data_IF_172507673748
#
_entry.id   IF_172507673748
#
_cell.length_a   1.000
_cell.length_b   1.000
_cell.length_c   1.000
_cell.angle_alpha   90.00
_cell.angle_beta   90.00
_cell.angle_gamma   90.00
#
_symmetry.space_group_name_H-M   'P 1'
#
loop_
_entity.id
_entity.type
_entity.pdbx_description
1 polymer ?
#
# COMPACT_ATOMS: atom_id res chain seq x y z
N UNK A 1 11.19 -0.85 40.28
CA UNK A 1 12.20 -0.37 39.22
C UNK A 1 13.39 -0.14 39.79
N UNK A 2 14.96 -0.72 39.29
CA UNK A 2 15.34 0.00 39.55
C UNK A 2 16.33 1.19 39.28
N UNK A 3 16.33 1.85 40.46
CA UNK A 3 17.28 3.15 40.18
C UNK A 3 18.60 3.22 40.69
N UNK A 4 19.54 3.46 40.57
CA UNK A 4 20.94 3.39 40.89
C UNK A 4 21.15 4.71 41.13
N UNK A 5 21.51 5.30 42.02
CA UNK A 5 22.28 6.41 42.37
C UNK A 5 23.63 6.01 42.90
N UNK A 6 24.73 6.42 42.22
CA UNK A 6 26.01 6.05 42.59
C UNK A 6 26.62 7.62 42.95
N UNK A 7 27.11 7.78 44.28
CA UNK A 7 28.61 7.95 44.36
C UNK A 7 29.57 7.90 44.22
N UNK A 8 30.24 8.96 43.25
CA UNK A 8 31.76 8.92 42.99
C UNK A 8 32.26 10.00 43.36
N UNK A 9 33.46 9.61 44.18
CA UNK A 9 34.50 10.61 44.86
C UNK A 9 35.90 10.63 44.53
N UNK A 10 36.88 11.68 44.14
CA UNK A 10 36.89 12.95 45.18
C UNK A 10 36.57 14.38 44.96
N UNK A 11 35.31 14.96 44.85
CA UNK A 11 34.87 16.65 45.24
C UNK A 11 33.56 16.14 44.90
N UNK A 12 32.88 15.25 45.63
CA UNK A 12 31.24 15.01 45.62
C UNK A 12 30.51 14.91 44.07
N UNK A 13 30.70 13.95 43.28
CA UNK A 13 29.74 13.48 41.86
C UNK A 13 28.71 12.28 42.65
N UNK A 14 27.76 13.30 41.96
CA UNK A 14 25.94 12.01 42.46
C UNK A 14 25.90 12.18 40.89
N UNK A 15 25.55 10.53 40.59
CA UNK A 15 25.13 10.43 39.19
C UNK A 15 23.62 9.78 39.74
N UNK A 16 22.55 10.16 38.99
CA UNK A 16 21.43 9.19 38.53
C UNK A 16 21.17 8.60 37.26
N UNK A 17 20.73 7.37 36.90
CA UNK A 17 20.54 6.48 35.97
C UNK A 17 19.11 6.18 36.07
N UNK A 18 18.28 6.81 35.17
CA UNK A 18 16.64 6.30 35.05
C UNK A 18 16.81 5.26 33.92
N UNK A 19 15.51 4.60 33.85
CA UNK A 19 15.59 3.56 32.59
C UNK A 19 14.38 4.49 31.80
N UNK A 20 14.72 4.72 30.19
CA UNK A 20 14.23 4.97 29.64
C UNK A 20 12.67 3.93 29.30
N UNK A 21 11.58 3.55 29.69
CA UNK A 21 10.30 2.83 29.54
C UNK A 21 9.61 2.85 28.63
N UNK A 22 8.98 2.25 27.55
CA UNK A 22 8.19 2.03 26.82
C UNK A 22 7.71 0.60 26.75
N UNK A 23 6.21 0.67 26.90
CA UNK A 23 5.59 -0.49 27.48
C UNK A 23 5.98 -1.33 28.15
N UNK A 24 6.67 -1.48 29.29
CA UNK A 24 7.35 -2.23 29.96
C UNK A 24 8.59 -2.70 29.82
N UNK A 25 9.62 -2.40 28.76
CA UNK A 25 10.76 -2.53 28.81
C UNK A 25 11.39 -1.14 28.63
N UNK A 26 12.70 -1.52 28.89
CA UNK A 26 13.44 -0.54 29.28
C UNK A 26 14.46 -0.42 27.80
N UNK A 27 14.10 0.30 26.71
CA UNK A 27 14.74 0.90 25.40
C UNK A 27 15.96 1.91 25.61
N UNK A 28 16.17 2.16 27.10
CA UNK A 28 18.04 2.75 26.98
C UNK A 28 17.46 3.39 28.72
N UNK A 29 18.58 4.27 28.72
CA UNK A 29 18.59 5.08 30.19
C UNK A 29 18.79 6.98 29.74
N UNK A 30 18.29 7.38 31.18
CA UNK A 30 18.71 8.59 31.33
C UNK A 30 19.49 8.48 31.93
N UNK A 31 20.66 9.49 31.73
CA UNK A 31 22.17 9.36 32.91
C UNK A 31 22.48 10.91 33.11
N UNK A 32 21.98 11.57 34.53
CA UNK A 32 22.08 12.75 35.41
C UNK A 32 23.56 12.82 35.94
N UNK A 33 24.26 13.13 35.73
CA UNK A 33 25.55 13.56 36.62
C UNK A 33 25.39 15.24 37.40
N UNK A 34 25.97 15.16 38.47
CA UNK A 34 25.69 16.68 39.04
C UNK A 34 26.73 16.99 40.49
N UNK A 35 27.30 17.61 40.63
CA UNK A 35 28.06 18.20 42.16
C UNK A 35 26.73 18.35 43.31
N UNK A 36 25.83 18.35 43.10
CA UNK A 36 24.94 18.55 44.41
C UNK A 36 23.97 17.39 44.58
N UNK A 37 23.30 16.78 45.56
CA UNK A 37 22.94 15.28 45.65
C UNK A 37 21.44 15.26 44.65
N UNK A 38 21.54 14.38 44.19
CA UNK A 38 20.27 14.66 43.46
C UNK A 38 19.60 13.30 44.02
N UNK A 39 18.37 13.95 44.72
CA UNK A 39 17.49 13.36 45.66
C UNK A 39 15.55 13.80 45.73
N UNK A 40 15.23 13.61 46.09
CA UNK A 40 13.95 14.12 46.45
C UNK A 40 13.18 14.41 45.17
N UNK A 41 12.22 15.60 45.64
CA UNK A 41 12.06 15.81 44.34
C UNK A 41 12.51 16.22 43.21
N UNK A 42 13.67 16.13 42.83
CA UNK A 42 14.88 16.44 41.39
C UNK A 42 14.67 15.21 41.17
N UNK A 43 14.60 13.76 41.74
CA UNK A 43 14.85 12.98 41.22
C UNK A 43 13.76 12.25 40.80
N UNK A 44 12.10 12.77 41.18
CA UNK A 44 11.18 12.46 41.11
C UNK A 44 10.61 12.71 38.97
N UNK A 45 11.38 14.66 39.13
CA UNK A 45 11.40 15.08 38.04
C UNK A 45 11.81 14.39 37.19
N UNK A 46 13.15 13.68 37.11
CA UNK A 46 13.96 12.92 36.45
C UNK A 46 13.28 11.78 35.72
N UNK A 47 12.70 11.00 37.01
CA UNK A 47 11.88 9.92 36.39
C UNK A 47 10.40 9.94 35.39
N UNK A 48 10.08 10.97 35.87
CA UNK A 48 8.90 11.88 34.47
C UNK A 48 9.14 12.25 33.24
N UNK A 49 10.15 12.93 33.41
CA UNK A 49 11.15 13.12 32.09
C UNK A 49 11.88 11.49 31.37
N UNK A 50 12.15 10.89 31.78
CA UNK A 50 12.29 9.89 31.66
C UNK A 50 11.34 8.68 30.66
N UNK A 51 10.02 9.02 31.79
CA UNK A 51 9.03 8.12 31.37
C UNK A 51 8.44 9.02 29.99
N UNK A 52 8.18 10.03 29.84
CA UNK A 52 8.11 10.83 28.93
C UNK A 52 8.61 10.73 27.64
N UNK A 53 9.93 10.78 27.90
CA UNK A 53 11.20 11.07 27.15
C UNK A 53 10.86 9.15 26.24
N UNK A 54 11.26 7.96 27.00
CA UNK A 54 10.48 6.88 26.31
C UNK A 54 9.35 6.42 25.60
N UNK A 55 8.44 7.12 26.26
CA UNK A 55 6.88 7.47 25.72
C UNK A 55 7.58 7.83 23.98
N UNK A 56 7.91 8.95 23.88
CA UNK A 56 8.28 9.87 22.86
C UNK A 56 9.10 9.26 21.45
N UNK A 57 10.46 8.54 22.24
CA UNK A 57 11.08 7.88 21.36
C UNK A 57 10.00 6.59 20.47
N UNK A 58 9.90 6.09 21.66
CA UNK A 58 8.59 4.84 21.20
C UNK A 58 7.43 5.26 19.86
N UNK A 59 7.20 6.48 20.09
CA UNK A 59 5.97 6.57 19.60
C UNK A 59 6.65 7.22 18.23
N UNK A 60 7.65 7.90 17.97
CA UNK A 60 8.95 8.14 17.10
C UNK A 60 9.03 7.02 16.17
N UNK A 61 9.52 5.94 16.92
CA UNK A 61 10.18 4.31 16.39
C UNK A 61 8.90 3.84 15.19
N UNK A 62 7.80 3.83 16.28
CA UNK A 62 6.87 2.81 15.46
C UNK A 62 6.13 3.77 14.09
N UNK A 63 6.19 5.16 14.12
CA UNK A 63 5.69 6.22 13.08
C UNK A 63 6.53 5.89 12.19
N UNK A 64 7.95 6.12 12.44
CA UNK A 64 8.73 5.60 11.20
C UNK A 64 9.17 4.17 10.68
N UNK A 65 8.64 3.27 11.30
CA UNK A 65 8.51 2.18 10.97
C UNK A 65 7.43 1.82 9.89
N UNK A 66 6.13 2.43 10.16
CA UNK A 66 4.53 2.74 9.77
C UNK A 66 5.24 3.21 8.20
N UNK A 67 5.98 4.43 8.57
CA UNK A 67 5.97 5.19 6.95
C UNK A 67 7.29 4.42 6.24
N UNK A 68 7.79 3.84 6.80
CA UNK A 68 9.21 2.88 5.81
C UNK A 68 8.32 1.96 5.24
N UNK A 69 7.20 0.92 6.10
CA UNK A 69 6.63 -0.02 5.64
C UNK A 69 5.86 0.55 4.41
N UNK A 70 4.98 1.91 4.61
CA UNK A 70 4.15 2.41 3.76
C UNK A 70 4.94 2.84 2.37
N UNK A 71 5.79 3.21 3.05
CA UNK A 71 6.67 3.35 1.67
C UNK A 71 7.50 2.29 0.73
N UNK A 72 7.88 1.46 1.17
CA UNK A 72 8.38 0.12 0.56
C UNK A 72 7.60 -0.43 -0.19
N UNK A 73 5.78 -0.71 0.39
CA UNK A 73 4.39 -0.86 -0.08
C UNK A 73 4.23 0.00 -1.15
N UNK A 74 4.09 1.63 -1.41
CA UNK A 74 4.08 1.98 -2.77
C UNK A 74 4.96 2.15 -3.49
N UNK A 75 6.25 1.58 -3.36
CA UNK A 75 7.30 0.89 -4.33
C UNK A 75 7.31 0.31 -4.62
N UNK A 76 6.71 -1.12 -4.18
CA UNK A 76 6.29 -2.47 -4.34
C UNK A 76 5.08 -2.76 -5.71
N UNK A 77 3.79 -2.00 -5.25
CA UNK A 77 2.62 -1.26 -6.00
C UNK A 77 3.18 -0.79 -6.77
N UNK A 78 3.78 0.42 -7.12
CA UNK A 78 4.25 1.42 -8.13
C UNK A 78 4.98 0.81 -9.34
N UNK A 79 6.13 -0.36 -9.03
CA UNK A 79 6.65 -0.72 -10.06
C UNK A 79 5.96 -2.38 -10.29
N UNK A 80 4.77 -2.66 -10.40
CA UNK A 80 4.22 -3.48 -11.33
C UNK A 80 3.56 -3.02 -12.14
N UNK A 81 3.47 -2.86 -13.28
CA UNK A 81 3.18 -2.45 -14.69
C UNK A 81 1.82 -2.68 -14.69
N UNK A 82 0.95 -3.65 -13.42
CA UNK A 82 -0.38 -4.00 -13.40
C UNK A 82 -0.91 -2.66 -12.74
N UNK A 83 -2.42 -2.48 -12.90
CA UNK A 83 -3.02 -1.72 -12.13
C UNK A 83 -3.93 -1.94 -11.19
N UNK A 84 -3.61 -0.95 -9.57
CA UNK A 84 -4.14 -1.82 -8.65
C UNK A 84 -5.53 -1.14 -8.39
N UNK A 85 -6.74 -1.60 -8.24
CA UNK A 85 -7.96 -0.56 -7.69
C UNK A 85 -8.59 -1.51 -6.36
N UNK A 86 -8.96 -0.87 -5.75
CA UNK A 86 -9.24 -1.66 -4.12
C UNK A 86 -10.89 -0.86 -4.56
N UNK A 87 -12.28 -1.92 -4.28
CA UNK A 87 -13.35 -1.78 -4.30
C UNK A 87 -13.80 -2.09 -2.73
N UNK A 88 -14.29 -0.90 -2.24
CA UNK A 88 -15.29 -1.07 -0.78
C UNK A 88 -16.82 -2.20 -1.30
N UNK A 89 -16.82 -2.55 -0.27
CA UNK A 89 -18.07 -3.19 -0.11
C UNK A 89 -19.47 -2.50 -0.67
N UNK A 90 -19.85 -1.46 -0.56
CA UNK A 90 -20.69 -0.56 -1.67
C UNK A 90 -20.13 -0.49 -2.95
N UNK A 91 -19.35 -0.94 -3.78
CA UNK A 91 -18.69 -0.80 -4.69
C UNK A 91 -18.39 0.76 -4.82
N UNK A 92 -17.52 1.45 -3.73
CA UNK A 92 -16.87 2.75 -4.11
C UNK A 92 -15.34 2.50 -4.17
N UNK A 93 -14.68 3.34 -5.20
CA UNK A 93 -13.22 3.51 -4.84
C UNK A 93 -12.82 3.70 -4.33
N UNK A 94 -11.81 2.71 -3.48
CA UNK A 94 -11.54 3.13 -1.93
C UNK A 94 -9.85 3.39 -2.31
N UNK A 95 -9.08 2.71 -3.23
CA UNK A 95 -7.91 3.24 -3.74
C UNK A 95 -7.76 2.80 -5.29
N UNK A 96 -6.70 3.38 -5.85
CA UNK A 96 -6.15 3.54 -7.43
C UNK A 96 -4.72 3.90 -7.28
N UNK A 97 -3.99 2.82 -7.99
CA UNK A 97 -2.61 2.57 -7.90
C UNK A 97 -2.12 4.14 -9.05
N UNK A 98 -0.62 4.70 -8.33
CA UNK A 98 -0.48 5.68 -9.47
C UNK A 98 -0.43 5.14 -11.02
N UNK A 99 0.17 3.87 -11.16
CA UNK A 99 0.49 3.46 -12.42
C UNK A 99 -0.88 3.81 -13.19
N UNK A 100 -2.52 3.78 -13.27
CA UNK A 100 -3.06 4.32 -13.75
C UNK A 100 -3.10 5.39 -14.53
N UNK A 101 -1.77 6.84 -13.90
CA UNK A 101 -1.54 7.91 -14.44
C UNK A 101 -0.98 7.96 -16.03
N UNK A 102 0.82 6.71 -15.64
CA UNK A 102 1.12 6.47 -16.97
C UNK A 102 0.55 5.76 -17.78
N UNK A 103 -0.83 4.49 -17.22
CA UNK A 103 -1.34 3.77 -18.30
C UNK A 103 -2.44 4.42 -18.74
N UNK A 104 -2.88 5.27 -18.29
CA UNK A 104 -3.99 6.27 -19.27
C UNK A 104 -3.10 7.69 -19.64
N UNK A 105 -2.13 8.22 -19.50
CA UNK A 105 -1.60 9.28 -19.85
C UNK A 105 -2.32 10.34 -19.59
N UNK A 106 -2.73 10.47 -18.48
CA UNK A 106 -3.95 11.56 -17.89
C UNK A 106 -3.76 11.34 -16.16
N UNK A 107 -3.92 12.82 -15.12
CA UNK A 107 -3.66 12.75 -14.14
C UNK A 107 -5.01 12.08 -13.08
N UNK A 108 -4.37 11.29 -11.86
CA UNK A 108 -5.41 10.46 -11.25
C UNK A 108 -6.98 11.38 -10.97
N UNK A 109 -6.33 13.06 -10.24
CA UNK A 109 -7.07 13.68 -10.02
C UNK A 109 -8.41 14.35 -11.15
N UNK A 110 -8.05 13.66 -12.94
CA UNK A 110 -9.00 13.89 -13.70
C UNK A 110 -10.12 12.89 -14.22
N UNK A 111 -9.60 11.50 -13.39
CA UNK A 111 -9.97 10.33 -13.60
C UNK A 111 -11.22 10.35 -12.53
N UNK A 112 -12.35 9.44 -13.33
CA UNK A 112 -13.60 8.76 -12.56
C UNK A 112 -13.80 7.78 -12.94
N UNK A 113 -13.43 6.86 -12.10
CA UNK A 113 -13.66 5.46 -12.44
C UNK A 113 -14.61 4.97 -11.96
N UNK A 114 -16.08 5.56 -11.55
CA UNK A 114 -17.20 4.94 -11.56
C UNK A 114 -18.02 4.72 -13.02
N UNK A 115 -17.30 5.06 -14.15
CA UNK A 115 -18.04 4.86 -15.29
C UNK A 115 -18.13 6.04 -15.79
N UNK A 116 -18.39 7.58 -15.19
CA UNK A 116 -18.94 8.45 -15.43
C UNK A 116 -18.06 9.51 -16.77
N UNK A 117 -16.63 9.12 -16.50
CA UNK A 117 -15.24 9.86 -17.42
C UNK A 117 -15.85 9.51 -18.54
N UNK A 118 -16.05 8.54 -19.09
CA UNK A 118 -16.41 7.12 -20.16
C UNK A 118 -14.44 6.94 -20.17
N UNK A 119 -13.70 6.85 -19.22
CA UNK A 119 -12.33 6.29 -18.90
C UNK A 119 -12.53 4.30 -19.34
N UNK A 120 -13.77 4.14 -19.07
CA UNK A 120 -14.13 2.52 -19.21
C UNK A 120 -15.72 2.57 -19.92
N UNK A 121 -15.55 1.81 -21.14
CA UNK A 121 -16.16 1.40 -21.85
C UNK A 121 -17.60 0.69 -21.22
N UNK A 122 -18.80 1.62 -21.71
CA UNK A 122 -19.40 1.42 -20.89
C UNK A 122 -20.62 -0.15 -20.53
N UNK A 123 -20.63 -0.73 -21.39
CA UNK A 123 -20.63 -2.13 -21.62
C UNK A 123 -19.72 -3.37 -20.90
N UNK A 124 -18.58 -2.91 -20.41
CA UNK A 124 -17.18 -3.54 -19.55
C UNK A 124 -17.72 -3.04 -18.19
N UNK A 125 -18.49 -1.74 -17.96
CA UNK A 125 -18.79 -1.15 -16.77
C UNK A 125 -19.67 -2.52 -15.64
N UNK A 126 -21.00 -2.53 -16.36
CA UNK A 126 -21.33 -3.26 -16.19
C UNK A 126 -21.40 -4.99 -16.08
N UNK A 127 -20.67 -5.22 -16.95
CA UNK A 127 -19.77 -6.71 -16.93
C UNK A 127 -19.17 -6.87 -15.24
N UNK A 128 -18.28 -5.49 -15.32
CA UNK A 128 -17.23 -5.53 -14.33
C UNK A 128 -17.88 -5.87 -12.78
N UNK A 129 -18.79 -4.70 -12.87
CA UNK A 129 -19.85 -4.93 -11.47
C UNK A 129 -20.75 -6.18 -11.38
N UNK A 130 -21.11 -7.01 -11.92
CA UNK A 130 -21.80 -8.13 -11.72
C UNK A 130 -20.81 -9.03 -11.22
N UNK A 131 -19.52 -9.04 -12.15
CA UNK A 131 -17.99 -10.38 -11.88
C UNK A 131 -17.79 -9.82 -10.47
N UNK A 132 -17.53 -8.68 -10.06
CA UNK A 132 -17.34 -8.20 -8.31
C UNK A 132 -17.90 -8.63 -7.49
N UNK A 133 -19.17 -8.53 -7.78
CA UNK A 133 -20.49 -9.62 -6.89
C UNK A 133 -20.30 -10.55 -6.98
N UNK A 134 -20.06 -11.24 -7.90
CA UNK A 134 -19.99 -12.42 -8.15
C UNK A 134 -18.88 -13.21 -7.18
N UNK A 135 -17.41 -12.19 -8.03
CA UNK A 135 -16.30 -12.80 -6.67
C UNK A 135 -16.70 -12.37 -5.29
N UNK A 136 -17.32 -11.67 -4.89
CA UNK A 136 -17.67 -11.35 -3.02
C UNK A 136 -18.09 -12.81 -3.00
N UNK A 137 -19.41 -13.13 -3.53
CA UNK A 137 -20.21 -14.13 -3.13
C UNK A 137 -19.13 -15.49 -2.83
N UNK A 138 -18.21 -15.94 -4.14
CA UNK A 138 -17.64 -17.10 -4.23
C UNK A 138 -16.59 -17.47 -3.44
N UNK A 139 -15.84 -16.56 -2.00
CA UNK A 139 -15.39 -16.65 -1.78
C UNK A 139 -13.68 -16.89 -2.45
N UNK A 140 -13.35 -15.99 -3.30
CA UNK A 140 -12.34 -16.53 -4.64
C UNK A 140 -12.53 -16.33 -5.63
N UNK A 141 -11.65 -16.31 -6.49
CA UNK A 141 -11.42 -15.87 -8.17
C UNK A 141 -12.60 -16.03 -8.96
N UNK A 142 -13.09 -15.23 -9.02
CA UNK A 142 -14.09 -15.44 -10.37
C UNK A 142 -13.74 -15.15 -11.72
N UNK A 143 -13.88 -15.50 -13.04
CA UNK A 143 -13.12 -15.03 -14.40
C UNK A 143 -13.57 -13.48 -14.62
N UNK A 144 -13.22 -12.26 -14.81
CA UNK A 144 -13.14 -11.30 -15.22
C UNK A 144 -13.69 -11.54 -16.20
N UNK A 145 -14.00 -10.26 -17.22
CA UNK A 145 -14.28 -10.33 -18.50
C UNK A 145 -13.11 -9.07 -18.40
N UNK A 146 -12.38 -9.10 -19.48
CA UNK A 146 -11.46 -7.90 -20.36
C UNK A 146 -12.48 -6.66 -20.42
N UNK A 147 -11.20 -5.93 -19.86
CA UNK A 147 -11.92 -4.10 -19.65
C UNK A 147 -11.32 -3.39 -20.45
N UNK A 148 -12.06 -2.96 -21.33
CA UNK A 148 -11.95 -1.47 -22.59
C UNK A 148 -11.70 -0.19 -21.29
N UNK A 149 -10.28 -0.04 -21.83
CA UNK A 149 -10.12 1.28 -20.76
C UNK A 149 -9.44 2.58 -22.17
N UNK A 150 -10.09 3.88 -21.90
CA UNK A 150 -9.40 4.67 -23.08
C UNK A 150 -8.20 6.02 -22.90
N UNK A 151 -7.05 5.15 -23.65
CA UNK A 151 -6.14 6.33 -22.90
C UNK A 151 -6.16 8.04 -23.40
N UNK A 152 -5.88 8.77 -23.14
CA UNK A 152 -6.27 10.08 -23.45
C UNK A 152 -5.73 10.61 -24.74
N UNK A 153 -4.81 9.57 -25.75
CA UNK A 153 -4.85 9.90 -26.78
C UNK A 153 -6.50 9.45 -27.74
N UNK A 154 -7.04 8.91 -27.24
CA UNK A 154 -8.29 8.11 -27.55
C UNK A 154 -8.54 7.06 -28.18
N UNK A 155 -7.18 6.57 -28.07
CA UNK A 155 -6.99 4.72 -28.47
C UNK A 155 -7.58 3.58 -26.97
N UNK A 156 -8.03 2.63 -27.19
CA UNK A 156 -8.95 1.41 -26.37
C UNK A 156 -7.68 0.51 -26.39
N UNK A 157 -7.15 0.50 -25.20
CA UNK A 157 -6.64 -0.58 -24.08
C UNK A 157 -7.09 -1.72 -23.62
N UNK A 158 -6.46 -2.69 -23.91
CA UNK A 158 -7.34 -4.14 -23.18
C UNK A 158 -6.75 -4.57 -22.19
N UNK A 159 -7.46 -4.57 -20.99
CA UNK A 159 -6.93 -5.13 -19.48
C UNK A 159 -7.61 -6.26 -19.24
N UNK A 160 -6.57 -7.23 -18.75
CA UNK A 160 -7.03 -8.59 -18.51
C UNK A 160 -7.61 -8.43 -17.25
N UNK A 161 -8.21 -8.59 -15.77
CA UNK A 161 -8.57 -7.94 -14.88
C UNK A 161 -8.83 -9.44 -14.01
N UNK A 162 -7.69 -9.50 -12.57
CA UNK A 162 -8.33 -10.44 -11.40
C UNK A 162 -8.45 -9.64 -10.51
N UNK A 163 -9.64 -10.06 -9.62
CA UNK A 163 -10.18 -9.82 -8.39
C UNK A 163 -9.70 -10.47 -7.08
N UNK A 164 -9.48 -10.61 -6.44
CA UNK A 164 -8.92 -10.78 -4.89
C UNK A 164 -9.67 -10.34 -3.65
N UNK A 165 -11.12 -11.05 -3.31
CA UNK A 165 -11.90 -10.55 -2.33
C UNK A 165 -11.41 -10.90 -1.24
N UNK A 166 -10.61 -9.10 0.05
CA UNK A 166 -10.19 -9.55 0.86
C UNK A 166 -11.23 -8.31 1.79
N UNK A 167 -12.58 -8.65 1.72
CA UNK A 167 -13.03 -7.79 2.46
C UNK A 167 -13.70 -8.37 3.99
N UNK A 168 -12.98 -9.62 4.29
CA UNK A 168 -13.47 -10.03 5.64
C UNK A 168 -11.59 -9.90 6.37
N UNK A 169 -10.32 -9.62 5.36
CA UNK A 169 -9.44 -9.02 6.05
C UNK A 169 -9.81 -7.66 7.02
N UNK A 170 -9.32 -7.67 8.17
CA UNK A 170 -9.22 -5.87 9.04
C UNK A 170 -8.92 -5.20 8.63
N UNK A 171 -7.62 -4.97 7.53
CA UNK A 171 -6.95 -4.10 7.31
C UNK A 171 -7.29 -4.08 6.13
N UNK A 172 -7.53 -4.54 5.19
CA UNK A 172 -8.32 -4.44 4.02
C UNK A 172 -9.52 -3.40 3.57
N UNK A 173 -10.34 -4.61 3.85
CA UNK A 173 -11.87 -4.39 3.62
C UNK A 173 -12.17 -3.78 2.44
N UNK A 174 -11.78 -4.44 1.47
CA UNK A 174 -12.20 -4.40 -0.13
C UNK A 174 -12.05 -5.43 -0.92
N UNK A 175 -12.88 -5.50 -1.80
CA UNK A 175 -12.18 -6.12 -3.00
C UNK A 175 -11.09 -5.82 -3.97
N UNK A 176 -9.79 -6.66 -4.04
CA UNK A 176 -9.16 -5.92 -4.53
C UNK A 176 -8.61 -6.37 -6.36
N UNK A 177 -8.36 -5.22 -7.48
CA UNK A 177 -8.72 -5.64 -8.85
C UNK A 177 -6.89 -5.45 -9.38
N UNK A 178 -6.62 -6.56 -9.93
CA UNK A 178 -5.47 -6.25 -10.45
C UNK A 178 -5.64 -6.17 -12.01
N UNK A 179 -5.20 -5.17 -12.71
CA UNK A 179 -5.23 -5.04 -14.42
C UNK A 179 -4.18 -4.84 -14.89
N UNK A 180 -3.83 -6.16 -15.94
CA UNK A 180 -2.81 -6.25 -16.41
C UNK A 180 -3.17 -5.71 -18.13
N UNK A 181 -1.93 -4.56 -18.65
CA UNK A 181 -2.12 -4.68 -20.28
C UNK A 181 -1.68 -5.52 -20.97
N UNK A 182 -2.69 -5.93 -21.91
CA UNK A 182 -2.75 -7.09 -22.70
C UNK A 182 -3.05 -6.72 -23.91
N UNK A 183 -2.71 -5.20 -24.21
CA UNK A 183 -3.16 -4.74 -25.60
C UNK A 183 -2.11 -5.29 -26.82
N UNK A 184 -1.03 -5.26 -26.49
CA UNK A 184 0.20 -5.71 -27.45
C UNK A 184 0.24 -6.96 -27.67
N UNK A 185 0.44 -7.72 -26.49
CA UNK A 185 0.07 -9.04 -26.64
C UNK A 185 -1.31 -9.85 -27.07
N UNK A 186 -2.47 -9.49 -27.22
CA UNK A 186 -3.46 -9.86 -28.35
C UNK A 186 -3.31 -9.37 -29.51
N UNK A 187 -2.89 -7.99 -29.70
CA UNK A 187 -2.83 -8.00 -31.02
C UNK A 187 -1.35 -8.81 -32.12
N UNK A 188 -0.28 -9.03 -31.18
CA UNK A 188 1.05 -9.78 -31.88
C UNK A 188 0.38 -11.61 -31.90
N UNK A 189 -0.62 -12.11 -31.09
CA UNK A 189 -1.63 -13.05 -30.82
C UNK A 189 -2.30 -13.05 -32.00
N UNK A 190 -3.10 -12.00 -32.38
CA UNK A 190 -3.97 -12.25 -33.44
C UNK A 190 -3.49 -11.83 -34.80
N UNK A 191 -2.35 -11.29 -34.89
CA UNK A 191 -1.11 -11.14 -35.98
C UNK A 191 -1.02 -12.34 -36.46
N UNK A 192 -0.65 -13.07 -35.74
CA UNK A 192 0.49 -14.33 -35.84
C UNK A 192 -1.11 -15.86 -36.00
N UNK A 193 -1.89 -15.90 -35.52
CA UNK A 193 -3.41 -16.38 -35.51
C UNK A 193 -3.67 -15.99 -37.68
N UNK A 194 -3.43 -14.81 -37.35
CA UNK A 194 -3.99 -14.59 -39.15
C UNK A 194 -2.68 -14.82 -40.21
N UNK A 195 -1.88 -14.65 -39.70
CA UNK A 195 -0.80 -15.49 -40.63
C UNK A 195 -0.35 -16.64 -40.93
N UNK A 196 -0.95 -17.38 -39.46
CA UNK A 196 -1.13 -19.08 -39.36
C UNK A 196 -2.28 -19.77 -40.30
N UNK A 197 -3.30 -18.71 -40.24
CA UNK A 197 -4.14 -19.24 -41.14
C UNK A 197 -4.52 -18.81 -42.45
N UNK A 198 -3.51 -17.93 -42.80
CA UNK A 198 -3.61 -17.76 -44.14
C UNK A 198 -2.03 -17.62 -44.63
N UNK A 199 -1.95 -17.89 -45.39
CA UNK A 199 -0.51 -18.67 -46.08
C UNK A 199 0.24 -17.27 -47.21
N UNK A 200 1.40 -16.96 -46.98
CA UNK A 200 1.68 -15.70 -47.70
C UNK A 200 1.81 -16.03 -48.94
N UNK A 201 1.84 -17.09 -49.42
CA UNK A 201 2.04 -17.33 -50.63
C UNK A 201 1.19 -17.34 -52.15
N UNK A 202 0.02 -17.85 -51.16
CA UNK A 202 -1.26 -18.09 -52.25
C UNK A 202 -2.60 -16.79 -51.89
N UNK A 203 -2.55 -16.35 -50.41
CA UNK A 203 -3.95 -15.39 -50.07
C UNK A 203 -5.09 -16.42 -49.74
N UNK A 204 -5.18 -17.78 -49.80
CA UNK A 204 -6.02 -18.46 -49.42
C UNK A 204 -5.96 -19.09 -48.06
N UNK A 205 -7.75 -19.31 -47.32
CA UNK A 205 -7.30 -19.69 -46.05
C UNK A 205 -6.83 -21.62 -46.28
N UNK A 206 -5.80 -21.85 -44.94
CA UNK A 206 -5.44 -23.32 -45.25
C UNK A 206 -6.74 -24.14 -44.42
N UNK A 207 -6.92 -25.21 -45.02
CA UNK A 207 -7.54 -26.28 -44.81
C UNK A 207 -6.70 -27.17 -44.25
#
# INVERSE_FOLDING_TARGET
QLIATLRLDPRNLSLLVVPLSASREAIGCLAVASRKPLAGELADSYRTLAAQVGMALSRADLSQSIRQSEARFRGLVQNSADLVIAVGEQFEITYVSPSVETFLGRPLAELRLDGTSGAVHPQDMVRLRAAVKEATLRNGRSPMPDLRMRHHSGEWRLLEVQATNLLQDKDVRAVVLTARDVTERKALEERLRHQALHDPLTGLANR
#
